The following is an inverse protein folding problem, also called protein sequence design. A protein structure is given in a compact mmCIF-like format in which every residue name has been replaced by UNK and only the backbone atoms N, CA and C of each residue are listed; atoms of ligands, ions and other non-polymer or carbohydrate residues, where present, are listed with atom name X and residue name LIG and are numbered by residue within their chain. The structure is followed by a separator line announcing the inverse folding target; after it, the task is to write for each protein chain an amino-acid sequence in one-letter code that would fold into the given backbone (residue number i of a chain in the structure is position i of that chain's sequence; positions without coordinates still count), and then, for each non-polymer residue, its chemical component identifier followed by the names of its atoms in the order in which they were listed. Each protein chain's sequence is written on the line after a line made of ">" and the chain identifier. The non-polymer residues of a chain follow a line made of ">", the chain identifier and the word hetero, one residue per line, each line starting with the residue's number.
data_IF_488018947722
#
_entry.id   IF_488018947722
#
_cell.length_a   1.000
_cell.length_b   1.000
_cell.length_c   1.000
_cell.angle_alpha   90.00
_cell.angle_beta   90.00
_cell.angle_gamma   90.00
#
_symmetry.space_group_name_H-M   'P 1'
#
loop_
_entity.id
_entity.type
_entity.pdbx_description
1 polymer ?
#
# COMPACT_ATOMS: atom_id res chain seq x y z
N UNK A 1 3.97 24.33 -11.73
CA UNK A 1 2.84 23.60 -10.82
C UNK A 1 2.97 24.10 -9.75
N UNK A 2 2.34 24.49 -8.34
CA UNK A 2 2.20 24.38 -7.42
C UNK A 2 2.83 22.92 -6.49
N UNK A 3 4.42 22.92 -5.77
CA UNK A 3 4.96 21.87 -5.21
C UNK A 3 3.49 21.54 -4.86
N UNK A 4 2.87 21.59 -4.06
CA UNK A 4 1.52 21.28 -2.64
C UNK A 4 0.42 20.74 -4.38
N UNK A 5 0.51 21.35 -5.19
CA UNK A 5 -0.48 20.71 -6.24
C UNK A 5 -0.03 19.37 -6.35
N UNK A 6 1.23 19.06 -7.05
CA UNK A 6 1.95 17.93 -7.45
C UNK A 6 1.83 17.00 -6.51
N UNK A 7 2.13 17.39 -4.99
CA UNK A 7 2.41 16.86 -3.95
C UNK A 7 0.54 15.66 -3.83
N UNK A 8 -0.37 16.65 -3.72
CA UNK A 8 -1.81 15.76 -3.46
C UNK A 8 -2.32 15.06 -4.72
N UNK A 9 -1.94 15.15 -5.84
CA UNK A 9 -2.17 14.89 -7.19
C UNK A 9 -1.45 12.87 -6.78
N UNK A 10 0.56 13.34 -6.39
CA UNK A 10 1.06 12.65 -6.23
C UNK A 10 0.34 11.37 -5.27
N UNK A 11 0.06 11.52 -3.94
CA UNK A 11 -0.79 11.40 -2.71
C UNK A 11 -1.77 10.90 -3.17
N UNK A 12 -2.97 11.28 -4.00
CA UNK A 12 -3.95 10.40 -4.44
C UNK A 12 -3.70 9.57 -5.62
N UNK A 13 -2.80 9.82 -6.71
CA UNK A 13 -2.70 8.47 -7.26
C UNK A 13 -1.74 7.40 -6.15
N UNK A 14 -0.85 7.92 -5.50
CA UNK A 14 -0.44 6.51 -4.94
C UNK A 14 -1.72 5.55 -4.12
N UNK A 15 -2.67 6.44 -3.28
CA UNK A 15 -3.76 5.74 -2.81
C UNK A 15 -4.84 5.15 -3.40
N UNK A 16 -4.83 5.45 -5.04
CA UNK A 16 -5.51 5.02 -5.61
C UNK A 16 -4.76 3.50 -6.41
N UNK A 17 -3.24 3.70 -6.67
CA UNK A 17 -2.65 2.31 -6.79
C UNK A 17 -2.92 1.33 -5.70
N UNK A 18 -2.75 1.52 -4.40
CA UNK A 18 -2.33 0.62 -3.45
C UNK A 18 -3.55 0.34 -3.55
N UNK A 19 -4.82 0.69 -3.15
CA UNK A 19 -6.03 0.55 -3.31
C UNK A 19 -5.97 -0.73 -4.21
N UNK A 20 -6.18 -0.09 -5.33
CA UNK A 20 -6.28 -1.09 -6.72
C UNK A 20 -4.90 -2.36 -6.94
N UNK A 21 -3.98 -2.34 -6.25
CA UNK A 21 -2.96 -3.56 -5.86
C UNK A 21 -3.31 -4.89 -5.12
N UNK A 22 -4.03 -4.19 -3.55
CA UNK A 22 -4.48 -5.10 -2.96
C UNK A 22 -6.39 -5.79 -3.67
N UNK A 23 -6.90 -5.14 -4.12
CA UNK A 23 -8.02 -5.78 -4.60
C UNK A 23 -7.69 -6.57 -5.78
N UNK A 24 -6.53 -6.18 -7.07
CA UNK A 24 -5.88 -7.39 -7.92
C UNK A 24 -5.22 -8.67 -6.82
N UNK A 25 -4.59 -8.47 -5.75
CA UNK A 25 -4.48 -9.56 -5.05
C UNK A 25 -5.19 -10.37 -4.47
N UNK A 26 -6.26 -9.84 -4.12
CA UNK A 26 -7.99 -10.55 -3.89
C UNK A 26 -7.97 -10.88 -4.99
N UNK A 27 -8.51 -10.58 -6.11
CA UNK A 27 -9.19 -11.43 -6.81
C UNK A 27 -8.03 -12.15 -7.93
N UNK A 28 -6.46 -12.05 -7.66
CA UNK A 28 -5.60 -13.00 -8.16
C UNK A 28 -5.59 -14.43 -7.00
N UNK A 29 -6.22 -14.02 -5.46
CA UNK A 29 -6.04 -15.31 -4.53
C UNK A 29 -7.31 -15.84 -4.56
N UNK A 30 -8.41 -15.76 -5.32
CA UNK A 30 -9.94 -16.10 -5.34
C UNK A 30 -10.23 -16.58 -6.80
N UNK A 31 -9.21 -16.40 -7.42
CA UNK A 31 -9.87 -16.71 -8.96
C UNK A 31 -10.82 -15.87 -9.48
N UNK A 32 -10.93 -14.85 -8.88
CA UNK A 32 -12.04 -14.05 -9.07
C UNK A 32 -13.39 -14.36 -8.61
N UNK A 33 -13.20 -15.16 -7.94
CA UNK A 33 -14.57 -15.97 -6.53
C UNK A 33 -14.37 -15.57 -4.95
N UNK A 34 -14.47 -14.02 -4.67
CA UNK A 34 -14.21 -13.59 -3.43
C UNK A 34 -15.18 -14.15 -2.72
N UNK A 35 -15.17 -14.25 -1.41
CA UNK A 35 -15.72 -14.39 -0.13
C UNK A 35 -16.38 -13.43 0.32
N UNK A 36 -17.95 -13.35 0.74
CA UNK A 36 -18.38 -11.59 1.13
C UNK A 36 -17.60 -10.87 2.51
N UNK A 37 -17.46 -12.44 3.04
CA UNK A 37 -16.11 -11.87 4.24
C UNK A 37 -15.12 -11.05 4.36
N UNK A 38 -14.55 -11.97 3.08
CA UNK A 38 -13.08 -11.41 2.92
C UNK A 38 -13.38 -9.93 2.08
N UNK A 39 -14.37 -9.20 1.43
CA UNK A 39 -14.80 -7.93 0.85
C UNK A 39 -15.26 -7.25 2.19
N UNK A 40 -15.77 -7.61 3.13
CA UNK A 40 -16.27 -6.83 4.27
C UNK A 40 -15.19 -6.64 4.86
N UNK A 41 -13.62 -7.28 4.96
CA UNK A 41 -12.57 -7.38 5.88
C UNK A 41 -11.79 -6.31 5.32
N UNK A 42 -11.45 -6.30 3.31
CA UNK A 42 -10.99 -5.15 2.60
C UNK A 42 -11.70 -3.91 2.65
N UNK A 43 -13.31 -3.92 2.84
CA UNK A 43 -13.42 -2.41 3.12
C UNK A 43 -13.04 -1.68 4.08
N UNK A 44 -12.92 -2.65 5.29
CA UNK A 44 -12.34 -2.77 6.58
C UNK A 44 -10.62 -1.65 6.74
N UNK A 45 -10.12 -2.16 6.26
CA UNK A 45 -8.64 -2.65 6.00
C UNK A 45 -8.16 -1.47 5.06
N UNK A 46 -8.99 -1.53 3.52
CA UNK A 46 -8.50 0.01 3.12
C UNK A 46 -7.89 0.82 3.96
N UNK A 47 -8.45 2.12 4.40
CA UNK A 47 -8.34 3.26 5.50
C UNK A 47 -6.85 2.71 5.68
N UNK A 48 -6.57 2.19 6.62
CA UNK A 48 -5.92 1.74 7.76
C UNK A 48 -4.26 1.46 6.43
N UNK A 49 -4.35 0.61 5.90
CA UNK A 49 -3.77 0.42 4.74
C UNK A 49 -3.04 1.32 3.78
N UNK A 50 -4.05 1.87 3.51
CA UNK A 50 -3.44 3.32 2.47
C UNK A 50 -2.79 4.07 3.61
N UNK A 51 -3.57 4.50 4.94
CA UNK A 51 -2.88 5.87 5.82
C UNK A 51 -1.16 5.24 6.47
N UNK A 52 -1.24 3.75 6.32
CA UNK A 52 0.00 3.47 6.69
C UNK A 52 1.04 3.64 5.68
N UNK A 53 0.86 3.20 4.56
CA UNK A 53 1.62 3.32 3.08
C UNK A 53 1.82 4.58 2.77
N UNK A 54 0.52 5.62 2.98
CA UNK A 54 1.01 7.50 2.48
C UNK A 54 1.76 7.82 3.26
N UNK A 55 2.02 7.70 4.99
CA UNK A 55 2.51 7.97 5.88
C UNK A 55 4.32 7.06 5.73
N UNK A 56 4.47 6.02 5.37
CA UNK A 56 5.66 5.72 4.86
C UNK A 56 6.39 6.30 3.42
N UNK A 57 5.22 6.13 2.62
CA UNK A 57 5.88 6.96 1.16
C UNK A 57 6.30 8.38 1.61
N UNK A 58 5.74 9.14 2.59
CA UNK A 58 5.83 10.48 2.85
C UNK A 58 7.55 10.47 3.89
N UNK A 59 7.43 9.92 4.69
CA UNK A 59 8.42 9.32 5.68
C UNK A 59 9.87 8.94 4.95
N UNK A 60 9.95 8.31 3.97
CA UNK A 60 10.90 8.23 2.97
C UNK A 60 11.08 9.31 2.06
N UNK A 61 10.19 10.09 1.87
CA UNK A 61 10.32 11.45 1.21
C UNK A 61 10.60 11.02 -0.46
N UNK A 62 9.62 10.04 -0.93
CA UNK A 62 9.88 9.61 -1.94
C UNK A 62 8.97 10.49 -3.03
N UNK A 63 8.18 11.44 -2.26
CA UNK A 63 7.16 12.41 -3.15
C UNK A 63 8.19 13.61 -3.55
N UNK A 64 9.45 13.88 -3.21
CA UNK A 64 10.37 14.86 -3.76
C UNK A 64 11.44 14.75 -4.02
N UNK A 65 11.48 13.33 -4.77
CA UNK A 65 12.62 12.61 -5.55
C UNK A 65 11.92 13.24 -7.00
N UNK A 66 12.67 13.05 -7.79
CA UNK A 66 12.39 13.53 -9.34
C UNK A 66 12.51 11.80 -10.12
N UNK A 67 11.86 11.30 -10.80
CA UNK A 67 11.77 9.94 -11.45
C UNK A 67 12.89 10.43 -12.47
N UNK A 68 13.56 11.40 -12.70
CA UNK A 68 14.27 11.72 -14.11
C UNK A 68 15.81 11.22 -13.87
N UNK A 69 15.94 11.28 -11.92
CA UNK A 69 17.61 10.60 -11.34
C UNK A 69 17.41 9.23 -10.76
N UNK A 70 16.32 8.39 -10.72
CA UNK A 70 16.17 6.83 -10.44
C UNK A 70 17.84 6.11 -10.51
N UNK A 71 18.30 6.52 -9.34
CA UNK A 71 19.72 5.65 -8.74
C UNK A 71 18.77 4.54 -8.07
N UNK A 72 20.13 3.44 -8.22
CA UNK A 72 20.19 2.38 -6.97
C UNK A 72 19.65 2.63 -5.79
N UNK A 73 20.16 4.00 -4.90
CA UNK A 73 19.91 4.58 -4.13
C UNK A 73 18.20 4.76 -3.80
N UNK A 74 17.29 5.27 -4.77
CA UNK A 74 16.01 5.58 -4.62
C UNK A 74 15.20 4.22 -5.03
N UNK A 75 15.84 3.54 -5.53
CA UNK A 75 15.30 1.62 -5.75
C UNK A 75 14.99 1.15 -4.12
N UNK A 76 16.51 1.74 -3.41
CA UNK A 76 16.83 1.00 -1.99
C UNK A 76 15.70 1.27 -1.20
N UNK A 77 15.65 2.85 -0.99
CA UNK A 77 14.55 3.40 -0.40
C UNK A 77 12.86 2.76 -0.68
N UNK A 78 12.81 3.36 -2.00
CA UNK A 78 11.06 2.35 -2.75
C UNK A 78 11.03 0.88 -1.85
N UNK A 79 12.19 -0.30 -1.71
CA UNK A 79 11.83 -1.18 -1.25
C UNK A 79 11.61 -1.27 -0.08
N UNK A 80 12.43 -0.23 1.01
CA UNK A 80 12.49 -0.07 2.22
C UNK A 80 11.45 0.69 2.76
N UNK A 81 10.65 1.76 2.03
CA UNK A 81 9.50 2.21 2.42
C UNK A 81 8.29 1.07 2.41
N UNK A 82 8.45 0.33 0.91
CA UNK A 82 7.10 -0.88 0.67
C UNK A 82 7.05 -2.07 1.77
N UNK A 83 8.47 -2.73 2.46
CA UNK A 83 8.77 -3.91 3.09
C UNK A 83 7.87 -2.91 4.81
N UNK A 84 8.59 -1.64 4.98
CA UNK A 84 8.01 -0.96 6.48
C UNK A 84 6.92 -1.02 6.67
N UNK A 85 5.92 -0.32 5.17
CA UNK A 85 4.72 0.07 5.54
C UNK A 85 3.34 -1.67 5.29
N UNK A 86 4.29 -2.71 4.64
CA UNK A 86 3.81 -3.87 4.84
C UNK A 86 3.59 -4.21 6.07
N UNK A 87 4.94 -4.28 6.88
CA UNK A 87 4.73 -5.12 8.23
C UNK A 87 4.44 -4.13 8.98
N UNK A 88 3.96 -2.44 8.87
CA UNK A 88 3.26 -1.99 9.49
C UNK A 88 2.12 -2.23 10.02
N UNK A 89 1.07 -2.51 8.67
CA UNK A 89 -0.55 -2.74 8.61
C UNK A 89 -0.12 -4.13 9.03
N UNK A 90 0.48 -5.12 8.50
CA UNK A 90 0.58 -6.57 9.65
C UNK A 90 0.64 -6.47 11.21
N UNK A 91 1.23 -5.70 11.34
CA UNK A 91 1.47 -5.26 13.09
C UNK A 91 0.44 -4.46 13.40
N UNK A 92 0.10 -3.45 12.63
CA UNK A 92 -1.76 -3.23 13.08
C UNK A 92 -2.72 -4.35 12.75
N UNK A 93 -2.84 -4.99 12.24
CA UNK A 93 -4.12 -6.28 12.31
C UNK A 93 -3.81 -7.01 13.43
N UNK A 94 -2.97 -7.45 13.98
CA UNK A 94 -2.57 -8.12 14.87
C UNK A 94 -2.50 -7.33 16.28
N UNK A 95 -2.30 -6.39 16.49
CA UNK A 95 -2.45 -5.45 17.70
C UNK A 95 -3.52 -4.90 17.95
N UNK A 96 -4.79 -4.50 16.97
CA UNK A 96 -5.58 -4.50 17.19
C UNK A 96 -6.93 -5.39 16.97
N UNK A 97 -6.73 -6.46 16.64
CA UNK A 97 -7.18 -7.27 16.61
C UNK A 97 -8.29 -7.45 15.51
N UNK A 98 -7.62 -6.51 14.23
CA UNK A 98 -8.79 -6.49 13.03
C UNK A 98 -9.23 -7.53 12.18
N UNK A 99 -9.93 -7.71 11.42
CA UNK A 99 -9.91 -8.89 10.54
C UNK A 99 -8.81 -9.20 9.57
N UNK A 100 -8.46 -10.36 9.44
CA UNK A 100 -7.33 -10.93 8.80
C UNK A 100 -8.04 -11.75 7.63
N UNK A 101 -6.88 -11.04 6.24
CA UNK A 101 -6.89 -11.72 5.20
C UNK A 101 -6.01 -12.60 5.18
N UNK A 102 -5.83 -13.87 3.74
CA UNK A 102 -5.15 -14.88 3.68
C UNK A 102 -3.62 -14.37 4.01
N UNK A 103 -2.46 -15.02 4.34
CA UNK A 103 -1.19 -13.92 4.37
C UNK A 103 -0.66 -14.18 3.35
N UNK A 104 -0.81 -14.74 2.03
CA UNK A 104 -0.24 -14.60 1.13
C UNK A 104 -0.99 -13.36 0.30
N UNK A 105 -1.88 -12.64 0.72
CA UNK A 105 -2.44 -11.35 0.19
C UNK A 105 -1.31 -10.28 0.52
N UNK A 106 -1.05 -10.40 1.84
CA UNK A 106 0.09 -9.21 1.68
C UNK A 106 1.00 -9.41 1.11
N UNK A 107 1.73 -10.58 0.75
CA UNK A 107 2.48 -10.86 -0.03
C UNK A 107 2.75 -10.69 -1.24
N UNK A 108 1.53 -10.56 -1.83
CA UNK A 108 0.98 -10.35 -3.50
C UNK A 108 1.27 -9.15 -3.38
N UNK A 109 0.49 -7.93 -2.44
CA UNK A 109 0.06 -6.91 -2.69
C UNK A 109 1.69 -5.87 -2.50
N UNK A 110 2.72 -6.68 -1.42
CA UNK A 110 3.70 -5.94 -1.22
C UNK A 110 4.78 -6.53 -2.86
N UNK A 111 4.27 -7.42 -4.20
CA UNK A 111 4.99 -7.62 -5.02
C UNK A 111 4.21 -6.76 -6.16
N UNK A 112 3.01 -6.41 -5.89
CA UNK A 112 2.16 -5.69 -6.92
C UNK A 112 2.11 -4.18 -6.90
#
# INVERSE_FOLDING_TARGET
>A
MNYWVRLFSLMILDAFLVNASMYISLLLRFDGEIMPEYVEAFFALIPWYTLVTLVCLYAFRLYHRMWQYASLGELSAIVKAVTISTAGVVGCIYLFGLPTLPRSVYLLGWFF
#
